data_IF_516859341435
#
_entry.id   IF_516859341435
#
_cell.length_a   1.000
_cell.length_b   1.000
_cell.length_c   1.000
_cell.angle_alpha   90.00
_cell.angle_beta   90.00
_cell.angle_gamma   90.00
#
_symmetry.space_group_name_H-M   'P 1'
#
loop_
_entity.id
_entity.type
_entity.pdbx_description
1 polymer ?
#
# COMPACT_ATOMS: atom_id res chain seq x y z
N UNK A 1 -5.56 -4.34 -4.13
CA UNK A 1 -5.01 -5.16 -5.43
C UNK A 1 -5.92 -5.76 -5.82
N UNK A 2 -6.19 -5.29 -7.42
CA UNK A 2 -7.01 -5.44 -8.84
C UNK A 2 -8.32 -6.18 -8.23
N UNK A 3 -8.16 -7.53 -7.44
CA UNK A 3 -9.74 -8.24 -7.11
C UNK A 3 -10.51 -7.38 -5.80
N UNK A 4 -10.32 -6.24 -5.95
CA UNK A 4 -10.97 -5.92 -4.69
C UNK A 4 -11.72 -4.51 -6.33
N UNK A 5 -11.28 -4.73 -7.40
CA UNK A 5 -12.48 -4.44 -8.09
C UNK A 5 -14.24 -5.03 -8.38
N UNK A 6 -13.75 -6.35 -8.07
CA UNK A 6 -14.96 -7.19 -8.22
C UNK A 6 -16.13 -6.70 -7.27
N UNK A 7 -17.16 -6.44 -8.17
CA UNK A 7 -18.57 -6.07 -7.74
C UNK A 7 -18.98 -7.21 -6.91
N UNK A 8 -19.19 -7.92 -7.01
CA UNK A 8 -20.09 -9.18 -5.92
C UNK A 8 -18.91 -9.20 -4.62
N UNK A 9 -17.53 -9.16 -4.85
CA UNK A 9 -17.12 -9.21 -3.52
C UNK A 9 -17.28 -8.03 -2.40
N UNK A 10 -17.46 -7.13 -3.40
CA UNK A 10 -17.78 -5.59 -2.48
C UNK A 10 -19.07 -5.61 -1.58
N UNK A 11 -20.04 -6.08 -2.66
CA UNK A 11 -21.48 -6.47 -1.82
C UNK A 11 -21.27 -6.96 -0.94
N UNK A 12 -21.02 -8.51 -0.90
CA UNK A 12 -20.47 -9.41 0.44
C UNK A 12 -19.92 -8.68 1.38
N UNK A 13 -19.11 -7.78 1.46
CA UNK A 13 -18.46 -7.30 2.15
C UNK A 13 -18.81 -6.05 3.05
N UNK A 14 -19.78 -5.65 2.28
CA UNK A 14 -20.63 -4.39 2.46
C UNK A 14 -21.58 -5.11 3.33
N UNK A 15 -22.32 -5.56 2.80
CA UNK A 15 -23.34 -6.83 4.01
C UNK A 15 -22.76 -6.93 5.47
N UNK A 16 -21.43 -7.19 5.75
CA UNK A 16 -20.94 -7.29 7.06
C UNK A 16 -21.20 -6.40 8.14
N UNK A 17 -21.74 -6.42 8.74
CA UNK A 17 -22.32 -5.56 9.95
C UNK A 17 -21.14 -5.41 11.02
N UNK A 18 -20.57 -6.66 10.84
CA UNK A 18 -18.95 -6.22 11.53
C UNK A 18 -17.81 -5.97 11.09
N UNK A 19 -17.70 -5.47 9.90
CA UNK A 19 -17.05 -4.66 9.22
C UNK A 19 -17.40 -3.40 8.68
N UNK A 20 -16.08 -2.20 9.18
CA UNK A 20 -15.88 -1.11 8.42
C UNK A 20 -15.46 -1.00 7.04
N UNK A 21 -15.92 -1.24 5.88
CA UNK A 21 -15.22 -1.85 4.97
C UNK A 21 -14.90 -0.11 3.69
N UNK A 22 -13.79 -0.08 3.59
CA UNK A 22 -13.50 0.88 2.56
C UNK A 22 -12.98 0.49 1.64
N UNK A 23 -13.38 0.91 0.05
CA UNK A 23 -13.06 0.62 -1.60
C UNK A 23 -12.42 1.48 -1.93
N UNK A 24 -11.56 1.48 -3.00
CA UNK A 24 -11.34 2.04 -3.91
C UNK A 24 -11.95 3.25 -4.93
N UNK A 25 -12.27 3.75 -5.25
CA UNK A 25 -12.61 4.46 -6.59
C UNK A 25 -12.28 3.06 -7.46
N UNK A 26 -12.78 2.73 -8.78
CA UNK A 26 -12.87 1.19 -9.05
C UNK A 26 -11.15 1.16 -10.21
N UNK A 27 -10.91 2.25 -10.81
CA UNK A 27 -9.60 3.22 -11.41
C UNK A 27 -8.68 3.09 -10.69
N UNK A 28 -8.54 2.90 -9.20
CA UNK A 28 -7.69 3.24 -8.43
C UNK A 28 -7.35 1.79 -7.77
N UNK A 29 -7.86 0.35 -7.98
CA UNK A 29 -8.25 -1.17 -6.98
C UNK A 29 -6.87 -1.51 -7.85
N UNK A 30 -6.36 -1.30 -9.40
CA UNK A 30 -5.29 -1.91 -9.81
C UNK A 30 -3.94 -1.02 -9.92
N UNK A 31 -3.06 -1.68 -10.27
CA UNK A 31 -1.80 -1.09 -10.26
C UNK A 31 -1.81 0.29 -11.00
N UNK A 32 -1.37 1.45 -10.23
CA UNK A 32 -1.16 2.81 -11.02
C UNK A 32 -0.52 3.49 -10.52
N UNK A 33 0.04 4.84 -11.38
CA UNK A 33 0.79 5.68 -10.55
C UNK A 33 0.59 6.68 -9.24
N UNK A 34 -0.62 6.53 -9.00
CA UNK A 34 -1.22 7.23 -7.81
C UNK A 34 -1.45 6.69 -6.62
N UNK A 35 -1.10 5.66 -6.47
CA UNK A 35 -0.75 5.02 -5.12
C UNK A 35 0.92 4.93 -4.56
N UNK A 36 1.65 4.95 -5.96
CA UNK A 36 2.92 4.90 -5.53
C UNK A 36 3.23 6.43 -5.18
N UNK A 37 3.15 7.69 -5.83
CA UNK A 37 3.08 8.58 -5.41
C UNK A 37 3.09 9.19 -3.93
N UNK A 38 1.25 8.48 -3.93
CA UNK A 38 0.83 8.88 -2.56
C UNK A 38 1.70 7.95 -1.50
N UNK A 39 2.08 6.50 -1.65
CA UNK A 39 2.77 6.35 -0.67
C UNK A 39 4.55 6.64 -0.39
N UNK A 40 5.39 7.34 -1.52
CA UNK A 40 5.84 8.28 -1.91
C UNK A 40 5.96 9.42 -0.83
N UNK A 41 5.02 10.13 -1.05
CA UNK A 41 4.44 11.16 -0.09
C UNK A 41 4.19 11.75 1.59
N UNK A 42 3.85 10.20 1.50
CA UNK A 42 3.39 9.90 2.94
C UNK A 42 4.89 9.21 3.46
N UNK A 43 5.92 8.56 2.54
CA UNK A 43 6.91 8.30 3.73
C UNK A 43 8.06 9.97 3.57
N UNK A 44 7.91 10.51 2.58
CA UNK A 44 8.27 11.81 2.84
C UNK A 44 7.73 12.60 3.90
N UNK A 45 6.50 13.05 4.23
CA UNK A 45 6.34 13.41 5.46
C UNK A 45 6.69 12.74 7.07
N UNK A 46 7.09 11.51 6.74
CA UNK A 46 7.54 10.97 7.77
C UNK A 46 8.82 10.43 8.33
N UNK A 47 9.33 11.41 7.24
CA UNK A 47 11.35 11.58 7.01
C UNK A 47 11.61 9.86 7.19
N UNK A 48 10.78 9.25 6.43
CA UNK A 48 11.58 7.98 5.58
C UNK A 48 12.18 8.11 4.49
N UNK A 49 13.79 8.09 4.58
CA UNK A 49 14.40 8.46 3.71
C UNK A 49 15.36 7.03 3.21
N UNK A 50 15.51 6.95 1.99
CA UNK A 50 16.21 5.76 1.42
C UNK A 50 17.74 6.49 1.34
N UNK A 51 19.02 5.76 1.60
CA UNK A 51 20.03 5.34 1.05
C UNK A 51 20.31 5.78 -0.08
N UNK A 52 21.25 6.19 -1.57
CA UNK A 52 21.39 6.83 -2.11
C UNK A 52 21.15 5.11 -3.23
N UNK A 53 20.95 4.35 -2.58
CA UNK A 53 21.33 2.71 -3.11
C UNK A 53 19.97 2.35 -3.65
N UNK A 54 19.56 3.00 -5.04
CA UNK A 54 18.22 2.61 -5.53
C UNK A 54 18.34 0.87 -6.33
N UNK A 55 18.60 -0.20 -5.64
CA UNK A 55 18.23 -1.28 -6.01
C UNK A 55 17.17 -2.04 -6.02
N UNK A 56 16.57 -2.27 -7.10
CA UNK A 56 15.32 -2.98 -7.20
C UNK A 56 15.17 -4.29 -6.54
N UNK A 57 14.20 -4.72 -6.10
CA UNK A 57 14.36 -5.73 -4.99
C UNK A 57 12.81 -7.01 -5.50
N UNK A 58 13.15 -7.72 -6.85
CA UNK A 58 11.99 -8.15 -7.25
C UNK A 58 11.10 -8.89 -5.76
N UNK A 59 11.56 -9.52 -5.03
CA UNK A 59 11.12 -10.06 -4.19
C UNK A 59 11.15 -9.72 -2.79
N UNK A 60 10.55 -8.19 -2.58
CA UNK A 60 10.58 -7.95 -1.43
C UNK A 60 9.18 -7.86 -0.65
N UNK A 61 9.61 -8.55 0.71
CA UNK A 61 8.61 -8.76 1.51
C UNK A 61 7.73 -7.97 2.29
N UNK A 62 6.73 -7.42 2.10
CA UNK A 62 6.17 -6.40 2.33
C UNK A 62 6.01 -5.79 4.19
N UNK A 63 6.84 -7.27 4.71
CA UNK A 63 7.11 -7.00 6.55
C UNK A 63 8.27 -6.51 6.56
N UNK A 64 9.09 -6.10 5.97
CA UNK A 64 10.52 -6.31 5.46
C UNK A 64 10.58 -4.06 5.72
N UNK A 65 9.03 -3.42 5.60
CA UNK A 65 9.10 -2.06 5.78
C UNK A 65 9.02 -1.47 6.69
N UNK A 66 9.07 -1.92 7.63
CA UNK A 66 9.49 -1.51 9.45
C UNK A 66 10.73 -1.97 10.30
N UNK A 67 11.42 -2.29 9.00
CA UNK A 67 12.81 -2.40 9.55
C UNK A 67 14.15 -1.64 9.07
N UNK A 68 13.86 -0.33 8.81
CA UNK A 68 15.23 0.94 8.72
C UNK A 68 14.91 2.05 9.49
N UNK A 69 14.06 1.78 10.79
CA UNK A 69 14.46 2.89 11.42
C UNK A 69 15.00 2.44 12.93
N UNK A 70 15.70 1.51 13.47
CA UNK A 70 16.52 0.76 14.49
C UNK A 70 17.35 0.34 13.97
N UNK A 71 18.55 0.72 13.32
CA UNK A 71 20.21 -0.04 13.85
C UNK A 71 20.50 0.95 13.85
N UNK A 72 21.12 1.58 15.05
CA UNK A 72 23.01 1.38 15.38
C UNK A 72 23.25 3.14 15.18
N UNK A 73 23.85 3.99 16.68
CA UNK A 73 23.74 5.44 16.55
C UNK A 73 23.53 6.09 17.62
#
# INVERSE_FOLDING_TARGET
GGVAANTRLRALFSDSKNLNVIFPEFKLCTDNGAMIAYAGYLNFINNVTMDDIYSPRPRWDLNQLCKESSLDG
#
